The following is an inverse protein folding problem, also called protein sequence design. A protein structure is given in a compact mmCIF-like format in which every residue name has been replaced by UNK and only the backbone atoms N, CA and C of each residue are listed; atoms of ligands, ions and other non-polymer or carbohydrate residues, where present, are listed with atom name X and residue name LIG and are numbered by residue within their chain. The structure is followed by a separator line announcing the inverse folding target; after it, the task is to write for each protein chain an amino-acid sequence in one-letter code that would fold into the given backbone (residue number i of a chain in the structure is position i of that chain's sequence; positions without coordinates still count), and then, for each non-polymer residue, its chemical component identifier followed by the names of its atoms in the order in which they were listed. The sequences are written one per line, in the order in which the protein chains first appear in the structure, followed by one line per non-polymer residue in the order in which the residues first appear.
data_IF_883516319293
#
_entry.id   IF_883516319293
#
_cell.length_a   1.000
_cell.length_b   1.000
_cell.length_c   1.000
_cell.angle_alpha   90.00
_cell.angle_beta   90.00
_cell.angle_gamma   90.00
#
_symmetry.space_group_name_H-M   'P 1'
#
loop_
_entity.id
_entity.type
_entity.pdbx_description
1 polymer ?
#
# COMPACT_ATOMS: atom_id res chain seq x y z
N UNK A 1 13.16 -1.73 -14.92
CA UNK A 1 11.93 -1.11 -14.25
C UNK A 1 10.80 -2.32 -14.49
N UNK A 2 10.10 -2.61 -13.17
CA UNK A 2 8.87 -3.62 -13.20
C UNK A 2 7.57 -3.16 -12.84
N UNK A 3 7.03 -3.73 -13.66
CA UNK A 3 5.69 -3.75 -12.97
C UNK A 3 5.16 -4.02 -11.63
N UNK A 4 4.22 -3.06 -10.70
CA UNK A 4 3.60 -4.05 -10.06
C UNK A 4 2.99 -5.19 -9.90
N UNK A 5 2.72 -5.80 -8.96
CA UNK A 5 2.24 -6.80 -8.55
C UNK A 5 0.47 -6.43 -9.70
N UNK A 6 -0.35 -7.89 -9.72
CA UNK A 6 -1.62 -7.22 -10.10
C UNK A 6 -2.52 -6.28 -8.81
N UNK A 7 -3.52 -5.71 -9.82
CA UNK A 7 -4.23 -4.58 -8.44
C UNK A 7 -5.53 -6.06 -7.97
N UNK A 8 -5.59 -7.03 -8.55
CA UNK A 8 -6.94 -8.23 -7.86
C UNK A 8 -5.84 -9.22 -6.94
N UNK A 9 -4.63 -8.69 -6.14
CA UNK A 9 -3.94 -9.06 -5.55
C UNK A 9 -4.75 -9.38 -4.03
N UNK A 10 -5.11 -10.07 -3.09
CA UNK A 10 -5.44 -10.26 -2.00
C UNK A 10 -4.73 -10.37 -1.18
N UNK A 11 -4.65 -9.38 0.23
CA UNK A 11 -4.54 -9.81 1.39
C UNK A 11 -5.04 -9.46 2.28
N UNK A 12 -5.43 -11.12 3.13
CA UNK A 12 -5.96 -11.02 3.93
C UNK A 12 -7.42 -10.42 3.72
N UNK A 13 -8.26 -10.53 2.68
CA UNK A 13 -9.39 -10.11 2.69
C UNK A 13 -9.39 -8.91 1.77
N UNK A 14 -8.24 -7.90 1.98
CA UNK A 14 -8.21 -6.66 1.07
C UNK A 14 -7.06 -6.61 -0.07
N UNK A 15 -8.11 -6.73 -1.41
CA UNK A 15 -7.42 -6.04 -2.40
C UNK A 15 -6.78 -4.86 -2.45
N UNK A 16 -5.96 -4.96 -3.80
CA UNK A 16 -5.14 -3.52 -4.36
C UNK A 16 -4.14 -3.35 -3.24
N UNK A 17 -4.40 -3.93 -1.96
CA UNK A 17 -2.97 -3.88 -0.82
C UNK A 17 -1.62 -4.26 -0.87
N UNK A 18 -1.76 -5.31 -1.27
CA UNK A 18 -0.14 -5.83 -2.20
C UNK A 18 0.32 -4.75 -2.86
N UNK A 19 -0.67 -4.40 -4.28
CA UNK A 19 -0.53 -3.58 -5.21
C UNK A 19 0.55 -2.06 -4.53
N UNK A 20 -0.10 -1.48 -3.77
CA UNK A 20 0.38 -0.38 -3.40
C UNK A 20 2.00 -0.81 -2.11
N UNK A 21 1.60 -1.68 -2.12
CA UNK A 21 3.45 -2.15 -0.88
C UNK A 21 4.32 -2.43 -2.24
N UNK A 22 3.98 -3.00 -3.22
CA UNK A 22 4.86 -3.43 -4.13
C UNK A 22 5.08 -1.73 -4.57
N UNK A 23 4.25 -1.31 -5.20
CA UNK A 23 4.55 0.02 -5.63
C UNK A 23 5.27 0.67 -4.99
N UNK A 24 5.49 0.75 -3.72
CA UNK A 24 6.12 1.55 -2.14
C UNK A 24 7.56 0.80 -2.20
N UNK A 25 8.01 -0.37 -2.65
CA UNK A 25 8.95 -0.96 -2.48
C UNK A 25 9.96 -1.12 -4.19
N UNK A 26 9.14 -0.67 -4.94
CA UNK A 26 9.67 -0.14 -6.43
C UNK A 26 9.68 1.26 -6.41
N UNK A 27 9.11 1.81 -6.26
CA UNK A 27 9.75 3.21 -5.87
C UNK A 27 10.69 3.12 -5.00
N UNK A 28 11.24 2.78 -3.55
CA UNK A 28 12.80 2.77 -2.86
C UNK A 28 13.38 2.04 -3.56
N UNK A 29 13.89 1.02 -4.37
CA UNK A 29 14.61 0.65 -5.48
C UNK A 29 14.91 1.35 -6.30
N UNK A 30 14.28 2.15 -6.94
CA UNK A 30 14.18 3.00 -8.55
C UNK A 30 13.90 2.13 -9.46
N UNK A 31 13.24 0.93 -9.19
CA UNK A 31 12.72 0.18 -10.36
C UNK A 31 11.28 0.31 -10.97
N UNK A 32 10.16 1.41 -10.72
CA UNK A 32 9.45 1.25 -10.79
C UNK A 32 8.72 2.60 -11.73
N UNK A 33 8.38 1.89 -13.08
CA UNK A 33 8.29 2.88 -14.26
C UNK A 33 7.40 4.62 -13.68
N UNK A 34 8.28 5.71 -14.40
CA UNK A 34 8.26 6.90 -13.76
C UNK A 34 6.01 7.07 -13.96
N UNK A 35 5.24 6.60 -14.88
CA UNK A 35 4.54 7.15 -15.17
C UNK A 35 3.06 6.67 -13.95
N UNK A 36 4.00 5.93 -12.96
CA UNK A 36 3.16 5.27 -11.82
C UNK A 36 3.10 6.22 -10.93
N UNK A 37 1.53 6.74 -10.37
CA UNK A 37 1.59 7.74 -9.26
C UNK A 37 1.66 6.50 -8.12
N UNK A 38 2.35 7.68 -7.08
CA UNK A 38 2.57 6.85 -5.68
C UNK A 38 2.65 7.88 -4.42
N UNK A 39 1.70 7.75 -3.45
CA UNK A 39 1.68 8.35 -2.55
C UNK A 39 0.38 9.47 -2.53
N UNK A 40 -0.15 10.36 -1.74
CA UNK A 40 -1.76 10.73 -1.23
C UNK A 40 -1.64 12.27 -1.58
N UNK A 41 -0.26 12.56 -1.97
CA UNK A 41 -0.53 14.45 -2.19
C UNK A 41 -0.42 14.62 -3.57
N UNK A 42 -0.22 14.10 -5.28
CA UNK A 42 -1.08 14.48 -5.93
C UNK A 42 -2.28 14.58 -6.64
N UNK A 43 -2.94 13.89 -5.53
CA UNK A 43 -4.00 13.41 -5.96
C UNK A 43 -4.73 12.81 -5.30
N UNK A 44 -5.56 12.82 -4.30
CA UNK A 44 -6.35 12.47 -3.33
C UNK A 44 -7.24 11.04 -3.59
N UNK A 45 -7.92 11.20 -4.99
CA UNK A 45 -8.68 10.29 -5.65
C UNK A 45 -8.16 9.02 -5.80
N UNK A 46 -6.54 8.81 -5.81
CA UNK A 46 -5.79 7.78 -6.20
C UNK A 46 -6.05 6.52 -5.28
N UNK A 47 -5.85 5.61 -5.58
CA UNK A 47 -5.92 4.18 -5.04
C UNK A 47 -5.49 4.32 -3.57
N UNK A 48 -3.84 4.49 -3.78
CA UNK A 48 -2.65 4.53 -2.87
C UNK A 48 -3.56 4.97 -1.50
N UNK A 49 -4.15 6.63 -1.69
CA UNK A 49 -4.66 7.80 -0.86
C UNK A 49 -6.05 6.55 -0.46
N UNK A 50 -6.79 6.22 -1.32
CA UNK A 50 -7.94 5.31 -0.81
C UNK A 50 -7.94 4.43 0.03
N UNK A 51 -6.89 3.64 -0.14
CA UNK A 51 -6.41 2.36 0.62
C UNK A 51 -6.00 2.76 1.98
N UNK A 52 -4.98 3.69 1.90
CA UNK A 52 -4.04 4.45 3.38
C UNK A 52 -5.74 5.49 4.57
N UNK A 53 -6.56 5.93 3.65
CA UNK A 53 -7.28 6.40 4.64
C UNK A 53 -8.79 5.50 4.90
N UNK A 54 -8.84 4.27 3.92
CA UNK A 54 -9.51 2.96 4.42
C UNK A 54 -9.18 2.65 5.63
N UNK A 55 -7.33 2.33 5.85
CA UNK A 55 -7.34 1.66 7.04
C UNK A 55 -6.91 2.59 7.74
N UNK A 56 -6.41 3.90 7.52
CA UNK A 56 -6.66 5.17 8.90
C UNK A 56 -5.52 5.18 9.09
N UNK A 57 -4.32 5.07 8.09
CA UNK A 57 -2.75 4.78 8.17
C UNK A 57 -2.06 6.25 7.53
N UNK A 58 -1.24 6.82 7.72
CA UNK A 58 -0.45 7.72 7.44
C UNK A 58 0.40 7.00 6.27
N UNK A 59 0.10 7.78 5.16
CA UNK A 59 0.94 7.16 3.91
C UNK A 59 2.90 6.79 4.22
N UNK A 60 3.22 7.68 4.33
CA UNK A 60 4.77 8.25 4.80
C UNK A 60 5.28 7.31 5.82
N UNK A 61 4.86 7.19 6.85
CA UNK A 61 5.17 5.71 7.35
C UNK A 61 4.71 4.46 7.03
N UNK A 62 3.64 4.48 6.52
CA UNK A 62 3.41 2.91 5.77
C UNK A 62 4.48 2.79 4.94
N UNK A 63 4.88 3.75 4.10
CA UNK A 63 5.95 3.58 3.16
C UNK A 63 7.35 3.24 3.77
N UNK A 64 7.75 3.58 4.74
CA UNK A 64 8.87 3.70 5.60
C UNK A 64 8.67 2.51 6.31
N UNK A 65 7.77 1.73 6.69
CA UNK A 65 7.33 0.50 7.14
C UNK A 65 7.93 -0.35 6.35
N UNK A 66 7.30 -0.04 4.97
CA UNK A 66 7.11 -1.52 4.01
C UNK A 66 8.83 -1.22 3.51
N UNK A 67 9.23 -0.33 3.41
CA UNK A 67 10.88 -0.68 2.93
C UNK A 67 11.51 -1.49 4.01
N UNK A 68 11.28 -1.19 5.05
CA UNK A 68 12.23 -2.17 6.34
C UNK A 68 12.32 -3.90 6.05
N UNK A 69 11.38 -4.34 5.03
CA UNK A 69 10.80 -5.61 4.54
C UNK A 69 9.94 -6.26 4.85
N UNK A 70 9.47 -7.41 5.32
CA UNK A 70 8.53 -8.38 5.87
C UNK A 70 7.30 -8.77 4.61
N UNK A 71 6.33 -9.36 5.21
CA UNK A 71 5.25 -9.75 4.07
C UNK A 71 4.69 -9.10 4.16
N UNK A 72 3.73 -8.89 2.96
CA UNK A 72 2.41 -8.27 2.35
C UNK A 72 1.37 -8.39 3.85
N UNK A 73 0.86 -9.37 4.66
CA UNK A 73 0.48 -9.95 5.67
C UNK A 73 0.99 -8.93 6.88
N UNK A 74 2.17 -8.88 7.05
CA UNK A 74 2.50 -8.15 8.55
C UNK A 74 2.46 -6.85 8.36
N UNK A 75 2.49 -6.77 7.02
CA UNK A 75 2.75 -4.77 7.08
C UNK A 75 1.08 -4.65 7.30
N UNK A 76 0.03 -5.87 6.72
CA UNK A 76 -1.18 -5.06 6.86
C UNK A 76 -1.81 -5.26 8.30
N UNK A 77 -1.38 -6.36 8.98
CA UNK A 77 -1.91 -6.21 10.41
C UNK A 77 -0.81 -4.88 11.20
N UNK A 78 0.56 -4.82 10.87
CA UNK A 78 1.01 -3.30 11.16
C UNK A 78 -0.46 -2.19 11.17
N UNK A 79 -0.71 -2.08 9.89
CA UNK A 79 -1.82 -0.92 9.75
C UNK A 79 -2.83 -0.90 10.43
N UNK A 80 -3.41 -2.50 10.76
CA UNK A 80 -4.38 -2.35 11.84
C UNK A 80 -4.21 -2.71 13.06
N UNK A 81 -2.87 -2.18 13.62
CA UNK A 81 -2.72 -1.70 14.58
C UNK A 81 -2.57 -0.16 14.59
N UNK A 82 -1.87 0.27 13.62
CA UNK A 82 -1.44 1.82 13.79
C UNK A 82 -2.70 2.75 13.41
N UNK A 83 -3.73 2.04 12.36
CA UNK A 83 -5.13 2.64 12.02
C UNK A 83 -6.34 1.94 12.71
N UNK A 84 -7.15 1.37 11.49
CA UNK A 84 -7.78 0.61 11.70
C UNK A 84 -8.14 -0.98 10.78
N UNK A 85 -9.01 -1.83 11.60
CA UNK A 85 -9.26 -2.84 11.27
C UNK A 85 -10.94 -3.04 10.38
N UNK A 86 -10.94 -2.69 9.17
CA UNK A 86 -11.85 -2.88 8.55
C UNK A 86 -12.84 -4.47 8.83
N UNK A 87 -14.07 -4.79 8.85
CA UNK A 87 -14.85 -5.44 8.79
C UNK A 87 -14.95 -6.50 7.06
N UNK A 88 -15.32 -7.52 7.14
CA UNK A 88 -15.35 -8.31 6.11
C UNK A 88 -16.10 -7.93 5.15
N UNK A 89 -17.05 -6.69 5.31
CA UNK A 89 -18.20 -6.23 4.55
C UNK A 89 -17.48 -4.95 4.09
N UNK A 90 -16.67 -4.60 4.28
CA UNK A 90 -15.80 -3.41 3.81
C UNK A 90 -14.77 -3.38 2.92
#
# INVERSE_FOLDING_TARGET
MQTPCPDYKETKGLVYFARMLDKIRLKGRGELPPDYFVGVDDDPTMFDARCTRFLGVNYDKLAIRARQGGSDEEILEWCFKQGRRPSEEE
#
